data_IF_078569864707
#
_entry.id   IF_078569864707
#
_cell.length_a   1.000
_cell.length_b   1.000
_cell.length_c   1.000
_cell.angle_alpha   90.00
_cell.angle_beta   90.00
_cell.angle_gamma   90.00
#
_symmetry.space_group_name_H-M   'P 1'
#
loop_
_entity.id
_entity.type
_entity.pdbx_description
1 polymer ?
#
# COMPACT_ATOMS: atom_id res chain seq x y z
N UNK A 1 8.58 2.58 -1.83
CA UNK A 1 8.62 1.71 -0.51
C UNK A 1 7.53 2.19 0.02
N UNK A 2 6.82 1.36 1.23
CA UNK A 2 5.07 1.88 1.70
C UNK A 2 5.78 2.19 3.27
N UNK A 3 4.76 2.77 3.78
CA UNK A 3 5.05 3.17 5.22
C UNK A 3 2.88 2.56 5.75
N UNK A 4 3.44 1.99 6.37
CA UNK A 4 2.19 1.34 7.48
C UNK A 4 1.90 2.64 8.45
N UNK A 5 0.88 2.22 8.83
CA UNK A 5 0.82 2.92 10.11
C UNK A 5 -0.74 2.37 10.94
N UNK A 6 -0.59 2.84 12.21
CA UNK A 6 -1.90 2.68 13.01
C UNK A 6 -2.27 4.03 14.07
N UNK A 7 -3.58 3.98 13.77
CA UNK A 7 -4.04 5.14 14.51
C UNK A 7 -4.82 4.62 15.34
N UNK A 8 -5.24 4.68 16.87
CA UNK A 8 -5.72 4.36 17.77
C UNK A 8 -7.05 5.33 17.47
N UNK A 9 -8.49 4.42 17.55
CA UNK A 9 -9.73 5.64 17.71
C UNK A 9 -10.02 5.68 16.19
N UNK A 10 -9.60 5.75 14.95
CA UNK A 10 -10.22 5.89 13.90
C UNK A 10 -11.34 4.57 13.74
N UNK A 11 -12.03 5.12 13.10
CA UNK A 11 -13.19 4.85 12.92
C UNK A 11 -12.89 3.51 11.75
N UNK A 12 -12.67 3.71 10.76
CA UNK A 12 -11.82 2.69 9.85
C UNK A 12 -11.84 1.47 10.06
N UNK A 13 -10.64 1.60 11.38
CA UNK A 13 -10.42 0.29 11.83
C UNK A 13 -11.18 -0.70 12.80
N UNK A 14 -12.44 -0.51 12.54
CA UNK A 14 -13.65 -1.26 12.96
C UNK A 14 -13.58 -2.47 11.87
N UNK A 15 -13.45 -2.14 10.60
CA UNK A 15 -13.68 -3.28 9.10
C UNK A 15 -12.39 -3.69 9.08
N UNK A 16 -10.89 -3.17 9.04
CA UNK A 16 -10.05 -3.97 8.88
C UNK A 16 -8.94 -4.48 9.97
N UNK A 17 -9.23 -6.03 9.96
CA UNK A 17 -8.68 -6.41 10.68
C UNK A 17 -6.90 -6.84 10.91
N UNK A 18 -6.43 -6.34 11.89
CA UNK A 18 -4.47 -6.13 12.17
C UNK A 18 -4.45 -5.26 12.85
N UNK A 19 -3.17 -4.96 13.46
CA UNK A 19 -2.52 -3.50 13.71
C UNK A 19 -2.38 -2.39 12.70
N UNK A 20 -1.86 -3.17 11.65
CA UNK A 20 -1.62 -2.03 10.20
C UNK A 20 -2.91 -1.70 10.08
N UNK A 21 -3.82 -0.53 10.35
CA UNK A 21 -4.50 -0.11 9.39
C UNK A 21 -4.73 0.46 7.94
N UNK A 22 -3.90 1.19 7.87
CA UNK A 22 -3.30 2.11 6.81
C UNK A 22 -2.09 1.85 6.00
N UNK A 23 -1.85 1.93 4.86
CA UNK A 23 -0.63 2.34 3.66
C UNK A 23 -0.86 3.11 3.20
N UNK A 24 0.37 3.43 2.87
CA UNK A 24 1.14 4.78 1.92
C UNK A 24 1.88 4.26 1.26
N UNK A 25 2.14 5.00 -0.23
CA UNK A 25 3.69 4.85 -0.97
C UNK A 25 4.25 6.16 -0.94
N UNK A 26 5.45 5.56 -0.25
CA UNK A 26 6.58 6.60 -0.81
C UNK A 26 7.14 7.16 -1.79
N UNK A 27 6.89 8.13 -1.94
CA UNK A 27 7.21 8.22 -3.47
C UNK A 27 8.52 9.76 -3.64
N UNK A 28 8.58 10.03 -2.32
CA UNK A 28 9.68 11.13 -2.13
C UNK A 28 9.70 11.24 -0.50
N UNK A 29 10.89 11.49 -0.35
CA UNK A 29 11.83 12.38 1.11
C UNK A 29 10.74 13.04 1.92
N UNK A 30 9.90 13.68 0.79
CA UNK A 30 8.49 14.78 1.32
C UNK A 30 7.59 14.62 1.51
N UNK A 31 6.96 13.39 0.60
CA UNK A 31 5.99 13.04 0.26
C UNK A 31 5.10 11.09 0.24
N UNK A 32 4.22 11.12 0.58
CA UNK A 32 3.64 10.02 0.30
C UNK A 32 2.06 9.76 -0.45
N UNK A 33 1.87 8.89 -1.30
CA UNK A 33 0.82 9.11 -1.83
C UNK A 33 -0.60 7.89 -1.51
N UNK A 34 -1.14 7.94 -0.91
CA UNK A 34 -2.29 7.43 -0.04
C UNK A 34 -3.78 7.56 -0.63
N UNK A 35 -4.38 6.27 -0.34
CA UNK A 35 -6.03 6.26 -1.06
C UNK A 35 -6.84 6.47 0.75
N UNK A 36 -7.64 7.28 0.81
CA UNK A 36 -8.48 7.73 2.04
C UNK A 36 -9.89 7.79 1.32
N UNK A 37 -10.99 7.90 2.55
CA UNK A 37 -12.10 7.99 2.05
C UNK A 37 -12.26 9.53 1.17
N UNK A 38 -11.67 10.26 1.02
CA UNK A 38 -11.75 11.39 -0.43
C UNK A 38 -10.60 11.37 -1.33
N UNK A 39 -10.28 9.76 -1.78
CA UNK A 39 -9.77 9.74 -2.77
C UNK A 39 -8.69 9.63 -2.74
N UNK A 40 -7.71 8.97 -4.01
CA UNK A 40 -6.11 8.83 -3.81
C UNK A 40 -5.65 10.65 -3.95
N UNK A 41 -4.42 10.93 -3.04
CA UNK A 41 -3.93 12.31 -2.57
C UNK A 41 -2.70 11.86 -2.31
N UNK A 42 -1.81 12.91 -2.42
CA UNK A 42 -0.74 13.51 -1.89
C UNK A 42 -0.62 13.85 -0.72
N UNK A 43 0.23 13.48 0.07
CA UNK A 43 0.32 14.11 1.34
C UNK A 43 1.79 13.87 2.13
N UNK A 44 1.91 15.33 2.64
CA UNK A 44 3.40 15.57 2.87
C UNK A 44 3.61 14.33 4.04
N UNK A 45 4.88 14.13 3.89
CA UNK A 45 5.23 12.62 4.65
C UNK A 45 5.29 13.08 6.24
N UNK A 46 5.87 14.28 6.42
CA UNK A 46 5.50 15.38 7.99
C UNK A 46 4.08 15.45 8.18
N UNK A 47 3.43 15.39 7.52
CA UNK A 47 2.05 15.44 7.81
C UNK A 47 1.69 14.42 8.20
N UNK A 48 1.58 12.90 7.24
CA UNK A 48 1.59 11.73 7.32
C UNK A 48 1.79 11.72 9.26
N UNK A 49 2.88 11.22 9.20
CA UNK A 49 3.48 10.74 10.50
C UNK A 49 3.09 11.59 11.45
N UNK A 50 2.85 12.73 11.82
CA UNK A 50 2.24 13.60 12.90
C UNK A 50 0.48 12.82 13.26
N UNK A 51 0.19 12.46 12.44
CA UNK A 51 -1.13 12.08 12.75
C UNK A 51 -1.67 10.49 13.28
N UNK A 52 -0.60 9.84 13.14
CA UNK A 52 -0.66 8.75 13.46
C UNK A 52 0.15 8.28 14.81
N UNK A 53 -0.22 7.02 15.58
CA UNK A 53 0.21 6.84 16.72
C UNK A 53 1.27 5.87 16.67
N UNK A 54 1.46 4.85 15.16
CA UNK A 54 2.81 4.01 15.05
C UNK A 54 2.82 3.97 13.61
N UNK A 55 3.70 3.69 12.95
CA UNK A 55 4.06 3.71 11.72
C UNK A 55 5.24 2.87 11.34
N UNK A 56 5.48 1.84 10.49
CA UNK A 56 6.47 1.30 9.63
C UNK A 56 7.07 1.58 8.65
N UNK A 57 7.83 1.33 7.78
CA UNK A 57 8.71 1.71 6.58
C UNK A 57 8.71 0.18 6.38
N UNK A 58 8.28 -0.40 5.19
CA UNK A 58 8.79 -1.27 4.39
C UNK A 58 8.98 -1.27 2.89
N UNK A 59 10.57 -2.09 2.98
CA UNK A 59 11.51 -1.86 1.52
C UNK A 59 10.55 -3.37 0.62
N UNK A 60 10.54 -3.50 -0.47
CA UNK A 60 10.12 -4.74 -1.56
C UNK A 60 10.90 -4.97 -1.79
N UNK A 61 11.02 -6.95 -1.07
CA UNK A 61 12.46 -7.25 -1.75
C UNK A 61 12.25 -8.08 -3.01
N UNK A 62 11.16 -8.06 -3.92
CA UNK A 62 10.59 -8.56 -5.13
C UNK A 62 10.61 -7.37 -5.94
N UNK A 63 11.62 -6.33 -5.72
CA UNK A 63 11.71 -5.01 -6.81
C UNK A 63 12.96 -4.15 -6.49
N UNK A 64 13.17 -3.97 -7.71
CA UNK A 64 14.74 -3.69 -7.81
C UNK A 64 14.24 -1.54 -7.82
N UNK A 65 15.08 -0.89 -7.51
CA UNK A 65 14.64 0.56 -7.29
C UNK A 65 14.94 1.33 -8.64
N UNK A 66 14.77 1.03 -9.62
CA UNK A 66 13.88 1.38 -11.12
C UNK A 66 12.30 0.91 -10.85
N UNK A 67 11.74 -0.35 -10.71
CA UNK A 67 10.81 -0.84 -10.41
C UNK A 67 9.90 -0.16 -9.50
N UNK A 68 10.72 0.30 -8.60
CA UNK A 68 10.03 0.90 -7.43
C UNK A 68 9.99 2.27 -7.82
N UNK A 69 11.39 3.42 -8.65
CA UNK A 69 10.31 4.34 -9.17
C UNK A 69 9.12 4.38 -10.12
N UNK A 70 8.91 3.30 -10.88
CA UNK A 70 7.61 3.54 -11.75
C UNK A 70 6.44 2.87 -10.85
N UNK A 71 6.67 2.52 -9.69
CA UNK A 71 5.69 2.17 -9.03
C UNK A 71 5.30 3.13 -8.36
N UNK A 72 6.21 4.35 -8.09
CA UNK A 72 6.15 5.42 -7.38
C UNK A 72 5.67 6.51 -8.53
N UNK A 73 5.50 6.61 -9.81
CA UNK A 73 4.93 7.31 -11.28
C UNK A 73 3.83 6.82 -11.04
N UNK A 74 3.55 5.55 -11.11
CA UNK A 74 1.75 5.04 -11.37
C UNK A 74 1.21 5.62 -10.23
N UNK A 75 1.43 5.62 -8.61
CA UNK A 75 0.53 5.98 -7.31
C UNK A 75 0.20 7.67 -8.36
N UNK A 76 1.39 8.47 -8.71
CA UNK A 76 1.50 10.03 -8.75
C UNK A 76 0.49 10.18 -10.26
N UNK A 77 0.12 9.44 -10.90
CA UNK A 77 -0.57 9.36 -12.04
C UNK A 77 -2.00 9.04 -11.46
N UNK A 78 -2.40 8.35 -10.68
CA UNK A 78 -4.09 8.14 -10.37
C UNK A 78 -4.32 9.24 -9.17
N UNK A 79 -3.43 10.01 -9.08
CA UNK A 79 -4.00 11.03 -7.50
C UNK A 79 -5.24 11.53 -8.16
N UNK A 80 -6.42 11.67 -7.28
CA UNK A 80 -7.85 12.26 -7.24
C UNK A 80 -8.61 10.73 -8.18
N UNK A 81 -7.90 9.36 -8.17
CA UNK A 81 -8.80 8.51 -8.08
C UNK A 81 -9.64 8.65 -6.83
N UNK A 82 -11.16 7.93 -7.21
CA UNK A 82 -12.13 7.69 -5.70
C UNK A 82 -11.93 6.30 -4.89
N UNK A 83 -12.05 6.29 -3.66
CA UNK A 83 -11.87 5.65 -3.03
C UNK A 83 -12.95 4.55 -2.83
N UNK A 84 -12.53 2.99 -2.90
CA UNK A 84 -13.64 2.25 -3.47
C UNK A 84 -14.00 1.69 -2.07
N UNK A 85 -15.07 1.83 -1.79
CA UNK A 85 -16.32 1.71 -0.90
C UNK A 85 -16.58 0.62 -1.00
N UNK A 86 -16.98 -0.30 -2.00
CA UNK A 86 -17.04 -1.31 -2.49
C UNK A 86 -16.31 -2.93 -2.02
N UNK A 87 -15.23 -2.24 -2.05
CA UNK A 87 -13.90 -3.51 -1.57
C UNK A 87 -14.09 -3.69 -2.88
N UNK A 88 -14.50 -4.17 -3.90
CA UNK A 88 -14.96 -4.76 -5.50
C UNK A 88 -13.12 -4.52 -6.11
N UNK A 89 -12.43 -5.61 -6.85
CA UNK A 89 -11.48 -5.25 -7.49
C UNK A 89 -12.06 -4.09 -8.76
N UNK A 90 -11.28 -3.11 -9.29
CA UNK A 90 -11.53 -2.10 -10.22
C UNK A 90 -10.06 -1.46 -9.90
N UNK A 91 -9.75 -1.19 -11.27
CA UNK A 91 -9.07 -0.31 -11.85
C UNK A 91 -8.86 1.09 -11.81
N UNK A 92 -10.08 1.53 -11.26
CA UNK A 92 -10.15 2.66 -11.03
C UNK A 92 -11.35 3.90 -10.13
N UNK A 93 -10.96 2.71 -9.10
CA UNK A 93 -11.09 3.59 -7.73
C UNK A 93 -10.66 2.36 -6.75
N UNK A 94 -10.09 3.60 -5.56
CA UNK A 94 -8.73 2.63 -4.62
C UNK A 94 -9.14 2.53 -3.84
N UNK A 95 -8.96 1.65 -2.66
CA UNK A 95 -8.38 1.16 -0.87
C UNK A 95 -7.11 1.29 -0.50
N UNK A 96 -6.75 1.73 0.07
CA UNK A 96 -5.09 1.95 0.49
C UNK A 96 -4.04 0.34 0.16
N UNK A 97 -4.13 -0.20 0.53
CA UNK A 97 -3.65 -1.48 0.40
C UNK A 97 -3.93 -1.81 -1.24
N UNK A 98 -4.95 -1.87 -1.92
CA UNK A 98 -5.48 -2.09 -3.02
C UNK A 98 -4.39 -0.82 -4.35
N UNK A 99 -4.13 0.34 -3.95
CA UNK A 99 -3.26 1.22 -4.34
C UNK A 99 -1.89 0.66 -4.26
N UNK A 100 -0.88 0.10 -3.59
CA UNK A 100 0.46 -0.33 -3.09
C UNK A 100 0.03 -1.48 -4.15
N UNK A 101 -0.98 -2.54 -4.05
CA UNK A 101 -0.84 -3.60 -4.71
C UNK A 101 -1.01 -3.40 -6.18
N UNK A 102 -1.67 -2.57 -6.86
CA UNK A 102 -1.48 -1.80 -8.31
C UNK A 102 -0.06 -1.23 -9.03
N UNK A 103 0.26 -0.15 -7.99
CA UNK A 103 1.42 0.19 -7.87
C UNK A 103 2.61 -0.89 -8.31
N UNK A 104 2.95 -1.87 -7.09
CA UNK A 104 3.48 -2.82 -7.78
C UNK A 104 3.59 -3.98 -8.32
N UNK A 105 2.10 -4.56 -8.59
CA UNK A 105 1.99 -5.05 -10.07
C UNK A 105 2.03 -5.06 -11.44
N UNK A 106 1.89 -3.78 -11.54
CA UNK A 106 2.25 -2.63 -12.73
C UNK A 106 3.86 -2.93 -12.84
N UNK A 107 4.11 -2.36 -12.12
CA UNK A 107 6.30 -1.60 -12.33
C UNK A 107 6.88 -2.99 -11.78
N UNK A 108 6.17 -4.08 -10.85
CA UNK A 108 7.56 -5.10 -10.96
C UNK A 108 7.28 -6.06 -11.84
N UNK A 109 6.40 -6.34 -13.06
CA UNK A 109 6.32 -7.46 -14.39
C UNK A 109 5.58 -8.73 -12.97
N UNK A 110 4.64 -8.67 -12.31
CA UNK A 110 4.09 -10.07 -11.57
C UNK A 110 3.59 -10.42 -12.27
N UNK A 111 3.87 -10.86 -13.57
CA UNK A 111 2.99 -11.74 -14.79
C UNK A 111 4.39 -12.99 -14.94
N UNK A 112 5.22 -13.39 -14.09
CA UNK A 112 6.05 -14.78 -14.50
C UNK A 112 4.69 -15.64 -13.41
N UNK A 113 3.84 -15.93 -13.64
CA UNK A 113 2.73 -16.88 -12.97
C UNK A 113 3.54 -18.47 -12.97
N UNK A 114 4.79 -18.45 -12.85
CA UNK A 114 5.42 -19.60 -12.57
C UNK A 114 6.59 -19.92 -11.65
N UNK A 115 6.73 -18.78 -10.76
CA UNK A 115 7.24 -18.82 -9.36
C UNK A 115 7.34 -18.05 -8.65
N UNK A 116 6.41 -18.50 -7.55
CA UNK A 116 6.36 -17.49 -6.41
C UNK A 116 5.16 -16.32 -6.15
N UNK A 117 3.66 -16.93 -6.70
CA UNK A 117 2.83 -15.55 -6.33
C UNK A 117 2.37 -15.37 -4.21
N UNK A 118 2.72 -13.73 -4.31
CA UNK A 118 2.33 -13.71 -2.89
C UNK A 118 1.33 -13.53 -2.88
N UNK A 119 1.06 -13.96 -1.56
CA UNK A 119 -0.34 -14.72 -0.59
C UNK A 119 -1.42 -13.83 -0.89
N UNK A 120 -0.89 -12.35 -0.90
CA UNK A 120 -2.03 -11.69 -0.96
C UNK A 120 -2.76 -11.56 -2.58
N UNK A 121 -2.49 -12.13 -3.94
CA UNK A 121 -2.88 -11.73 -5.27
C UNK A 121 -3.73 -13.13 -4.52
N UNK A 122 -3.90 -14.16 -3.88
CA UNK A 122 -4.92 -15.20 -3.87
C UNK A 122 -5.83 -14.87 -3.06
N UNK A 123 -5.57 -13.19 -2.39
CA UNK A 123 -6.70 -13.23 -1.43
C UNK A 123 -7.50 -12.61 -2.59
N UNK A 124 -6.81 -11.84 -3.09
CA UNK A 124 -7.93 -11.00 -4.64
C UNK A 124 -8.42 -11.69 -5.25
N UNK A 125 -7.85 -12.60 -6.14
CA UNK A 125 -8.54 -13.49 -6.99
C UNK A 125 -9.77 -14.47 -6.11
N UNK A 126 -9.77 -14.58 -4.94
CA UNK A 126 -11.39 -15.03 -4.14
C UNK A 126 -11.72 -14.19 -3.35
N UNK A 127 -12.01 -13.05 -4.60
CA UNK A 127 -12.70 -11.44 -3.83
C UNK A 127 -12.28 -11.31 -2.47
N UNK A 128 -11.75 -11.73 -1.29
CA UNK A 128 -10.97 -10.73 -0.84
C UNK A 128 -9.99 -9.44 -0.47
N UNK A 129 -10.45 -8.91 0.87
CA UNK A 129 -10.04 -7.36 0.97
C UNK A 129 -8.39 -7.65 1.14
N UNK A 130 -7.66 -6.92 0.77
CA UNK A 130 -5.94 -7.30 0.73
C UNK A 130 -5.82 -6.11 2.09
N UNK A 131 -5.12 -6.92 3.23
CA UNK A 131 -5.04 -6.06 4.48
C UNK A 131 -3.28 -5.33 4.51
N UNK A 132 -3.66 -3.86 4.84
CA UNK A 132 -2.01 -3.65 5.25
C UNK A 132 -1.15 -4.58 6.47
N UNK A 133 -1.93 -4.88 7.16
CA UNK A 133 -1.35 -6.48 8.18
C UNK A 133 -0.85 -7.00 7.50
N UNK A 134 -1.65 -7.66 6.14
CA UNK A 134 -1.08 -8.70 5.21
C UNK A 134 0.45 -8.50 4.79
N UNK A 135 0.27 -7.34 4.13
CA UNK A 135 1.70 -6.59 3.98
C UNK A 135 2.79 -7.17 4.60
N UNK A 136 2.46 -6.52 6.27
CA UNK A 136 3.89 -6.73 7.30
C UNK A 136 4.27 -8.32 7.86
N UNK A 137 3.10 -9.00 7.63
CA UNK A 137 3.56 -10.53 7.85
C UNK A 137 4.30 -11.14 6.69
N UNK A 138 4.07 -10.63 5.31
CA UNK A 138 4.53 -11.25 4.48
C UNK A 138 6.13 -10.80 3.96
N UNK A 139 7.25 -11.46 5.38
CA UNK A 139 8.64 -11.33 5.29
C UNK A 139 9.44 -11.66 4.39
N UNK A 140 8.96 -12.66 3.28
CA UNK A 140 9.40 -12.97 2.38
C UNK A 140 9.16 -11.78 1.41
N UNK A 141 8.30 -10.72 1.19
CA UNK A 141 8.32 -9.98 0.42
C UNK A 141 8.81 -8.29 0.81
N UNK A 142 8.56 -8.25 2.01
CA UNK A 142 8.69 -7.08 2.92
C UNK A 142 9.99 -7.69 3.78
N UNK A 143 11.02 -6.17 3.54
CA UNK A 143 11.99 -5.92 4.85
C UNK A 143 11.73 -4.50 5.18
N UNK A 144 11.78 -4.79 6.60
CA UNK A 144 11.55 -3.64 7.78
C UNK A 144 12.80 -2.79 7.02
N UNK A 145 12.79 -1.21 7.10
CA UNK A 145 13.73 -0.60 7.26
C UNK A 145 13.95 -0.06 8.40
N UNK A 146 15.19 -0.02 8.61
CA UNK A 146 15.67 0.32 10.46
C UNK A 146 16.24 1.76 10.00
N UNK A 147 16.34 2.40 11.44
CA UNK A 147 17.24 3.56 11.35
C UNK A 147 18.34 2.88 11.77
N UNK A 148 19.15 3.27 10.62
CA UNK A 148 20.93 3.54 10.93
C UNK A 148 21.58 4.30 11.87
#
# INVERSE_FOLDING_TARGET
>A
MIILSHKKFELTNFFIKGYWTHVAVIVSSEFVVEATSKGVMKTKFKEFIFTVDDFVILKPLFCDTNNMKEASKYVQKVIGSPYNFSFRPCEDTFYCSELVYWAYTKSCEWYDVRNKIPQGINDFIKGNIIKPQSMFESIQMWSVVQAT
#
